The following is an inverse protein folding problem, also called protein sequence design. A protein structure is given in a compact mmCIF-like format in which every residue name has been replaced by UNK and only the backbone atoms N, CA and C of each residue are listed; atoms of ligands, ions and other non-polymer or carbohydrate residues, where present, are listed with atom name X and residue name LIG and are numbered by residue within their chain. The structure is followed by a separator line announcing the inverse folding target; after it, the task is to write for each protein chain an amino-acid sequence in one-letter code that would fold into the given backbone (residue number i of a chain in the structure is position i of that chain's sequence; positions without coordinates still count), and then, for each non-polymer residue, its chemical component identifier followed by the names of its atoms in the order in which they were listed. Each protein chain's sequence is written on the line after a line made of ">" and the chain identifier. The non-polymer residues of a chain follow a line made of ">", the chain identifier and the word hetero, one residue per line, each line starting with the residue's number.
data_IF_725536750032
#
_entry.id   IF_725536750032
#
_cell.length_a   1.000
_cell.length_b   1.000
_cell.length_c   1.000
_cell.angle_alpha   90.00
_cell.angle_beta   90.00
_cell.angle_gamma   90.00
#
_symmetry.space_group_name_H-M   'P 1'
#
loop_
_entity.id
_entity.type
_entity.pdbx_description
1 polymer ?
#
# COMPACT_ATOMS: atom_id res chain seq x y z
N UNK A 1 -9.37 -8.24 10.38
CA UNK A 1 -9.01 -7.14 10.29
C UNK A 1 -7.50 -7.07 9.71
N UNK A 2 -7.54 -6.07 9.06
CA UNK A 2 -6.73 -5.49 7.84
C UNK A 2 -5.94 -4.14 8.36
N UNK A 3 -4.60 -4.04 8.23
CA UNK A 3 -4.11 -2.93 8.95
C UNK A 3 -3.35 -2.05 7.56
N UNK A 4 -3.30 -1.38 7.22
CA UNK A 4 -3.04 -0.35 6.16
C UNK A 4 -1.45 0.82 6.37
N UNK A 5 -0.97 0.99 6.11
CA UNK A 5 0.58 1.94 5.53
C UNK A 5 0.95 2.20 4.43
N UNK A 6 1.18 3.63 4.37
CA UNK A 6 2.05 4.02 3.00
C UNK A 6 3.28 4.90 3.70
N UNK A 7 4.71 4.22 2.02
CA UNK A 7 5.91 4.71 2.93
C UNK A 7 6.50 5.22 1.48
N UNK A 8 6.64 6.32 1.62
CA UNK A 8 7.94 6.88 0.63
C UNK A 8 8.73 6.24 0.25
N UNK A 9 9.54 5.52 -0.67
CA UNK A 9 10.71 4.65 -1.07
C UNK A 9 12.03 5.70 -1.04
N UNK A 10 12.94 5.57 -0.88
CA UNK A 10 14.33 6.22 -0.93
C UNK A 10 14.83 5.97 -2.51
N UNK A 11 15.70 6.77 -3.32
CA UNK A 11 16.31 6.97 -4.09
C UNK A 11 16.99 5.89 -4.37
N UNK A 12 16.63 5.00 -5.25
CA UNK A 12 17.74 3.62 -6.34
C UNK A 12 18.75 4.67 -6.74
N UNK A 13 19.68 3.65 -7.12
CA UNK A 13 21.03 3.91 -7.39
C UNK A 13 20.83 4.28 -9.29
N UNK A 14 21.11 5.42 -9.02
CA UNK A 14 20.69 5.86 -10.49
C UNK A 14 19.54 6.92 -10.92
N UNK A 15 18.53 7.20 -9.58
CA UNK A 15 17.76 8.18 -9.91
C UNK A 15 18.29 9.45 -9.39
N UNK A 16 17.32 10.65 -9.91
CA UNK A 16 18.38 12.20 -9.35
C UNK A 16 17.13 12.67 -7.93
N UNK A 17 17.55 13.30 -7.76
CA UNK A 17 16.86 13.77 -6.32
C UNK A 17 15.54 14.66 -7.06
N UNK A 18 15.42 14.82 -8.09
CA UNK A 18 14.31 15.70 -8.90
C UNK A 18 13.26 14.62 -9.44
N UNK A 19 13.85 13.40 -9.75
CA UNK A 19 12.96 11.98 -9.83
C UNK A 19 11.42 11.73 -8.75
N UNK A 20 10.25 11.51 -9.30
CA UNK A 20 9.26 11.49 -8.27
C UNK A 20 9.57 10.16 -7.67
N UNK A 21 8.99 10.51 -6.56
CA UNK A 21 8.89 9.30 -5.46
C UNK A 21 8.40 8.25 -5.42
N UNK A 22 8.50 6.82 -5.28
CA UNK A 22 7.21 6.29 -5.66
C UNK A 22 7.21 5.47 -4.03
N UNK A 23 5.87 5.02 -3.83
CA UNK A 23 5.22 4.47 -2.83
C UNK A 23 5.21 3.17 -2.62
N UNK A 24 5.65 2.55 -1.39
CA UNK A 24 4.93 1.13 -1.00
C UNK A 24 3.99 1.46 -0.18
N UNK A 25 2.80 1.09 -0.73
CA UNK A 25 1.43 0.95 0.14
C UNK A 25 1.90 -0.52 0.94
N UNK A 26 1.27 -1.12 1.86
CA UNK A 26 0.96 -2.49 2.60
C UNK A 26 -0.08 -2.43 2.94
N UNK A 27 -0.82 -3.43 3.38
CA UNK A 27 -1.45 -3.87 3.99
C UNK A 27 -1.65 -5.48 4.92
N UNK A 28 -1.31 -5.62 6.01
CA UNK A 28 -1.37 -6.75 6.64
C UNK A 28 -2.78 -7.51 7.12
N UNK A 29 -2.85 -8.10 7.30
CA UNK A 29 -3.71 -9.30 8.46
C UNK A 29 -3.59 -9.45 9.24
N UNK A 30 -3.99 -9.35 10.12
CA UNK A 30 -4.13 -9.69 12.24
C UNK A 30 -3.93 -10.84 12.24
N UNK A 31 -4.66 -11.39 11.40
CA UNK A 31 -4.67 -13.09 11.90
C UNK A 31 -3.35 -13.85 11.57
N UNK A 32 -3.97 -14.04 9.83
CA UNK A 32 -2.86 -14.83 8.66
C UNK A 32 -1.39 -14.25 8.56
N UNK A 33 -1.07 -13.03 9.11
CA UNK A 33 0.01 -12.16 8.81
C UNK A 33 0.22 -12.15 7.36
N UNK A 34 -1.17 -12.31 6.35
CA UNK A 34 -0.61 -12.22 4.94
C UNK A 34 -0.18 -10.68 5.02
N UNK A 35 0.93 -10.28 3.59
CA UNK A 35 0.82 -8.49 3.37
C UNK A 35 0.93 -8.93 1.76
N UNK A 36 -0.02 -7.37 1.91
CA UNK A 36 -0.36 -7.26 0.39
C UNK A 36 0.70 -6.33 -0.02
N UNK A 37 1.09 -6.42 -0.82
CA UNK A 37 1.57 -5.11 -1.18
C UNK A 37 1.78 -4.40 -2.90
N UNK A 38 1.86 -3.02 -2.88
CA UNK A 38 1.77 -2.48 -4.35
C UNK A 38 3.04 -1.14 -4.08
N UNK A 39 4.07 -1.06 -5.31
CA UNK A 39 4.78 -0.27 -5.82
C UNK A 39 3.99 1.14 -6.24
N UNK A 40 3.26 1.91 -6.18
CA UNK A 40 2.60 3.21 -6.96
C UNK A 40 3.49 4.52 -6.71
N UNK A 41 3.26 5.63 -7.89
CA UNK A 41 4.04 6.16 -8.28
C UNK A 41 3.95 7.47 -7.18
N UNK A 42 2.62 7.22 -6.54
CA UNK A 42 2.06 8.90 -5.66
C UNK A 42 1.40 8.07 -4.59
N UNK A 43 1.43 9.06 -3.51
CA UNK A 43 0.26 8.90 -2.43
C UNK A 43 -1.17 9.53 -2.15
N UNK A 44 -1.44 9.80 -3.75
CA UNK A 44 -3.21 10.15 -3.78
C UNK A 44 -4.51 8.70 -3.42
N UNK A 45 -5.42 9.51 -3.55
CA UNK A 45 -6.80 8.72 -2.79
C UNK A 45 -6.94 8.05 -4.04
N UNK A 46 -6.35 7.96 -5.52
CA UNK A 46 -6.70 7.25 -6.69
C UNK A 46 -6.16 6.16 -6.56
N UNK A 47 -4.00 6.52 -5.79
CA UNK A 47 -3.17 5.10 -5.87
C UNK A 47 -3.91 4.15 -4.60
N UNK A 48 -4.04 4.88 -3.58
CA UNK A 48 -4.41 4.12 -2.42
C UNK A 48 -6.06 3.72 -3.38
N UNK A 49 -6.97 3.91 -3.60
CA UNK A 49 -8.36 3.02 -4.65
C UNK A 49 -7.95 2.05 -5.55
N UNK A 50 -6.29 2.34 -5.88
CA UNK A 50 -6.08 1.40 -6.86
C UNK A 50 -5.54 -0.29 -5.65
N UNK A 51 -5.11 0.34 -5.03
CA UNK A 51 -4.45 -0.84 -4.13
C UNK A 51 -5.36 -1.46 -3.52
N UNK A 52 -6.73 -0.33 -2.98
CA UNK A 52 -7.61 -1.42 -2.46
C UNK A 52 -8.44 -2.47 -2.96
N UNK A 53 -8.48 -1.98 -4.36
CA UNK A 53 -9.48 -3.02 -5.66
C UNK A 53 -8.38 -4.40 -5.75
N UNK A 54 -7.02 -3.86 -5.80
CA UNK A 54 -6.01 -4.95 -5.54
C UNK A 54 -6.20 -6.09 -4.92
N UNK A 55 -6.11 -5.83 -3.16
CA UNK A 55 -6.24 -6.49 -2.24
C UNK A 55 -7.75 -7.20 -2.21
N UNK A 56 -8.82 -6.95 -2.45
CA UNK A 56 -10.00 -6.65 -2.56
C UNK A 56 -10.42 -8.28 -3.55
N UNK A 57 -9.46 -8.18 -4.79
CA UNK A 57 -9.43 -8.96 -5.74
C UNK A 57 -8.70 -10.61 -5.07
N UNK A 58 -7.41 -9.97 -4.66
CA UNK A 58 -6.16 -11.09 -3.97
C UNK A 58 -6.81 -12.28 -2.69
N UNK A 59 -7.47 -11.16 -1.98
CA UNK A 59 -7.69 -11.93 -0.69
C UNK A 59 -8.83 -13.22 -0.82
N UNK A 60 -8.30 -14.29 0.20
CA UNK A 60 -9.61 -15.55 0.06
C UNK A 60 -10.60 -14.93 0.81
N UNK A 61 -10.80 -14.09 1.94
CA UNK A 61 -11.74 -14.00 2.99
C UNK A 61 -12.29 -12.16 2.83
N UNK A 62 -13.35 -12.11 3.13
CA UNK A 62 -14.10 -10.90 3.78
C UNK A 62 -12.92 -10.16 4.33
N UNK A 63 -12.61 -8.90 4.15
CA UNK A 63 -12.29 -8.01 4.92
C UNK A 63 -13.33 -6.91 5.23
N UNK A 64 -13.75 -7.65 6.63
CA UNK A 64 -14.22 -6.87 7.93
C UNK A 64 -13.91 -5.38 8.12
N UNK A 65 -12.86 -4.56 8.49
CA UNK A 65 -12.52 -3.79 9.09
C UNK A 65 -11.31 -3.80 8.32
N UNK A 66 -10.83 -2.67 7.57
CA UNK A 66 -9.25 -1.72 7.55
C UNK A 66 -8.95 -0.52 7.83
N UNK A 67 -8.01 -0.68 8.88
CA UNK A 67 -7.52 0.58 9.44
C UNK A 67 -6.21 1.46 9.35
N UNK A 68 -6.36 2.14 8.70
CA UNK A 68 -5.28 3.46 8.80
C UNK A 68 -4.72 4.10 9.92
N UNK A 69 -4.03 5.35 9.08
CA UNK A 69 -3.22 6.28 9.78
C UNK A 69 -3.96 7.31 9.35
N UNK A 70 -4.51 8.60 9.86
CA UNK A 70 -5.09 9.68 9.27
C UNK A 70 -4.26 10.60 8.42
N UNK A 71 -3.33 10.26 7.73
CA UNK A 71 -2.23 10.35 6.94
C UNK A 71 -2.80 10.94 5.53
#
# INVERSE_FOLDING_TARGET
>A
MVHGDTKRLPLLKGQKTTDPREYLFVAVDDFSRELYTARLPDKTSTSTRHFLEQILKEVPYTIEMYYASNG
#
